data_IF_426321794554
#
_entry.id   IF_426321794554
#
_cell.length_a   1.000
_cell.length_b   1.000
_cell.length_c   1.000
_cell.angle_alpha   90.00
_cell.angle_beta   90.00
_cell.angle_gamma   90.00
#
_symmetry.space_group_name_H-M   'P 1'
#
loop_
_entity.id
_entity.type
_entity.pdbx_description
1 polymer ?
#
# COMPACT_ATOMS: atom_id res chain seq x y z
N UNK A 1 8.70 -19.70 29.17
CA UNK A 1 8.09 -18.76 28.05
C UNK A 1 7.29 -19.92 26.88
N UNK A 2 7.96 -20.61 26.29
CA UNK A 2 7.17 -21.59 25.40
C UNK A 2 6.07 -22.58 26.00
N UNK A 3 6.59 -22.84 27.48
CA UNK A 3 5.75 -23.28 28.42
C UNK A 3 3.85 -22.62 28.36
N UNK A 4 4.04 -21.34 28.86
CA UNK A 4 3.22 -20.12 29.33
C UNK A 4 2.71 -20.01 27.62
N UNK A 5 3.47 -20.15 26.54
CA UNK A 5 2.58 -19.77 25.23
C UNK A 5 1.61 -21.00 25.03
N UNK A 6 2.02 -22.25 25.19
CA UNK A 6 1.04 -23.08 24.92
C UNK A 6 0.28 -23.53 26.27
N UNK A 7 0.16 -22.67 27.48
CA UNK A 7 -0.33 -22.77 28.24
C UNK A 7 -1.64 -21.52 27.61
N UNK A 8 -1.42 -20.30 27.30
CA UNK A 8 -2.45 -19.85 26.53
C UNK A 8 -3.00 -20.09 25.55
N UNK A 9 -2.24 -20.33 24.70
CA UNK A 9 -2.66 -21.22 23.35
C UNK A 9 -4.17 -22.06 24.08
N UNK A 10 -4.17 -23.24 25.16
CA UNK A 10 -4.77 -24.26 25.49
C UNK A 10 -6.61 -23.51 26.00
N UNK A 11 -5.98 -22.52 26.70
CA UNK A 11 -7.08 -21.50 27.02
C UNK A 11 -7.58 -20.93 26.16
N UNK A 12 -7.27 -20.60 24.82
CA UNK A 12 -7.94 -19.78 23.83
C UNK A 12 -8.74 -20.75 23.17
N UNK A 13 -8.01 -21.81 23.13
CA UNK A 13 -8.79 -23.22 22.08
C UNK A 13 -9.68 -23.35 22.64
N UNK A 14 -9.98 -23.52 24.29
CA UNK A 14 -10.97 -23.66 25.26
C UNK A 14 -12.33 -22.98 24.92
N UNK A 15 -12.07 -21.52 25.18
CA UNK A 15 -12.77 -20.36 25.05
C UNK A 15 -13.21 -20.12 23.71
N UNK A 16 -12.69 -20.11 22.45
CA UNK A 16 -12.71 -19.65 21.19
C UNK A 16 -12.87 -20.93 20.09
N UNK A 17 -12.40 -22.09 20.41
CA UNK A 17 -12.73 -23.34 19.46
C UNK A 17 -11.69 -23.51 18.53
N UNK A 18 -12.50 -23.15 17.36
CA UNK A 18 -11.90 -23.20 15.96
C UNK A 18 -11.52 -21.71 15.70
N UNK A 19 -12.44 -20.83 16.31
CA UNK A 19 -11.77 -19.45 16.11
C UNK A 19 -10.85 -18.84 16.71
N UNK A 20 -9.87 -19.79 17.42
CA UNK A 20 -8.76 -19.55 18.16
C UNK A 20 -7.81 -19.20 17.53
N UNK A 21 -6.74 -18.32 17.61
CA UNK A 21 -5.25 -18.35 17.24
C UNK A 21 -4.25 -19.85 16.87
N UNK A 22 -3.70 -20.22 16.18
CA UNK A 22 -3.01 -21.12 15.89
C UNK A 22 -1.66 -21.46 16.92
N UNK A 23 -1.49 -22.57 17.78
CA UNK A 23 -0.17 -22.63 18.71
C UNK A 23 0.90 -21.69 17.85
N UNK A 24 1.56 -21.77 16.37
CA UNK A 24 2.29 -21.17 15.89
C UNK A 24 2.09 -19.88 15.81
N UNK A 25 0.83 -19.17 15.99
CA UNK A 25 0.71 -17.53 15.81
C UNK A 25 1.33 -17.37 17.57
N UNK A 26 0.65 -18.35 18.63
CA UNK A 26 0.69 -17.93 20.27
C UNK A 26 2.20 -17.56 20.50
N UNK A 27 3.37 -18.64 19.91
CA UNK A 27 4.30 -18.78 20.11
C UNK A 27 5.05 -17.35 19.24
N UNK A 28 4.54 -16.64 18.45
CA UNK A 28 5.15 -16.24 17.68
C UNK A 28 4.78 -14.52 18.32
N UNK A 29 3.48 -14.32 18.71
CA UNK A 29 2.85 -13.33 19.80
C UNK A 29 4.08 -12.85 21.45
N UNK A 30 4.09 -14.59 21.46
CA UNK A 30 5.04 -14.53 22.77
C UNK A 30 6.51 -14.49 22.50
N UNK A 31 7.26 -14.52 21.43
CA UNK A 31 8.30 -14.00 21.17
C UNK A 31 8.71 -12.36 20.70
N UNK A 32 7.28 -11.26 20.38
CA UNK A 32 7.35 -10.19 20.11
C UNK A 32 7.14 -9.76 21.01
N UNK A 33 6.39 -10.03 22.18
CA UNK A 33 6.55 -9.87 23.71
C UNK A 33 7.63 -9.64 24.45
N UNK A 34 8.57 -10.56 24.04
CA UNK A 34 9.78 -10.86 24.53
C UNK A 34 10.81 -10.10 24.13
N UNK A 35 10.40 -9.55 22.86
CA UNK A 35 11.38 -8.58 21.88
C UNK A 35 10.62 -7.22 22.55
N UNK A 36 10.01 -6.88 23.95
CA UNK A 36 9.61 -5.91 23.98
C UNK A 36 7.99 -5.10 22.97
N UNK A 37 8.08 -5.76 22.04
CA UNK A 37 6.71 -5.27 20.97
C UNK A 37 5.76 -5.88 21.83
N UNK A 38 4.94 -4.61 22.72
CA UNK A 38 3.67 -5.15 22.81
C UNK A 38 2.35 -4.77 21.29
N UNK A 39 2.65 -4.12 20.44
CA UNK A 39 2.06 -3.59 19.84
C UNK A 39 0.72 -4.36 19.49
N UNK A 40 -0.40 -4.03 19.52
CA UNK A 40 -1.28 -5.42 18.99
C UNK A 40 -1.75 -4.91 17.27
N UNK A 41 -1.37 -3.69 17.11
CA UNK A 41 -1.26 -3.34 15.27
C UNK A 41 -0.63 -4.35 14.84
N UNK A 42 -1.24 -4.80 13.32
CA UNK A 42 -0.25 -4.97 12.02
C UNK A 42 1.03 -4.33 11.63
N UNK A 43 2.02 -4.45 11.39
CA UNK A 43 3.33 -3.54 10.95
C UNK A 43 2.48 -3.91 9.77
N UNK A 44 3.01 -2.54 9.11
CA UNK A 44 2.64 -2.16 7.69
C UNK A 44 2.97 -3.27 6.85
N UNK A 45 1.97 -3.77 6.03
CA UNK A 45 2.17 -4.85 5.21
C UNK A 45 2.94 -4.27 4.04
N UNK A 46 3.83 -5.24 3.25
CA UNK A 46 4.68 -4.99 2.26
C UNK A 46 3.44 -5.26 0.95
N UNK A 47 2.71 -3.96 1.12
CA UNK A 47 2.16 -4.11 -0.62
C UNK A 47 2.82 -4.24 -1.57
N UNK A 48 2.00 -4.75 -3.08
CA UNK A 48 2.32 -4.81 -3.90
C UNK A 48 3.34 -3.38 -4.78
N UNK A 49 4.75 -4.54 -4.92
CA UNK A 49 5.58 -3.53 -5.49
C UNK A 49 5.05 -2.24 -6.36
N UNK A 50 5.37 -1.08 -6.19
CA UNK A 50 5.24 -0.07 -7.45
C UNK A 50 5.80 -0.74 -8.53
N UNK A 51 5.16 -0.25 -10.17
CA UNK A 51 6.10 -0.69 -11.22
C UNK A 51 6.20 -0.07 -11.97
N UNK A 52 6.43 1.60 -11.18
CA UNK A 52 6.75 3.19 -11.47
C UNK A 52 7.06 3.81 -10.72
N UNK A 53 7.92 4.16 -10.74
CA UNK A 53 8.07 5.70 -9.54
C UNK A 53 8.20 6.76 -9.94
N UNK A 54 7.40 8.03 -8.62
CA UNK A 54 6.47 9.24 -9.10
C UNK A 54 7.02 9.82 -10.22
N UNK A 55 9.01 9.74 -9.63
CA UNK A 55 9.93 10.49 -11.03
C UNK A 55 9.65 10.41 -11.83
N UNK A 56 9.25 8.91 -12.13
CA UNK A 56 8.76 8.90 -14.06
C UNK A 56 7.90 8.97 -14.26
N UNK A 57 6.77 9.06 -13.13
CA UNK A 57 5.37 9.98 -14.08
C UNK A 57 5.59 11.34 -13.86
N UNK A 58 6.63 12.08 -13.09
CA UNK A 58 6.73 13.37 -13.04
C UNK A 58 7.75 14.03 -14.34
N UNK A 59 8.19 12.50 -14.79
CA UNK A 59 9.74 13.49 -15.73
C UNK A 59 8.47 13.40 -17.19
N UNK A 60 7.70 12.17 -17.48
CA UNK A 60 6.62 12.35 -18.72
C UNK A 60 6.13 14.14 -18.62
N UNK A 61 5.31 14.18 -17.24
CA UNK A 61 4.45 15.24 -17.26
C UNK A 61 5.17 16.52 -17.15
N UNK A 62 5.99 16.94 -17.25
CA UNK A 62 7.22 18.04 -17.52
C UNK A 62 7.95 18.18 -19.01
N UNK A 63 7.76 16.70 -19.29
CA UNK A 63 8.07 16.73 -20.91
C UNK A 63 6.49 17.07 -21.70
N UNK A 64 5.45 16.60 -21.46
CA UNK A 64 4.31 17.28 -22.00
C UNK A 64 3.13 17.02 -20.87
N UNK A 65 2.90 18.50 -20.49
CA UNK A 65 1.00 18.50 -19.35
C UNK A 65 0.36 18.28 -20.06
N UNK A 66 -0.26 18.03 -21.35
CA UNK A 66 -1.19 17.77 -22.02
C UNK A 66 -1.43 16.18 -22.36
N UNK A 67 -0.70 15.86 -22.25
CA UNK A 67 -0.64 14.21 -22.37
C UNK A 67 -2.30 13.88 -21.56
N UNK A 68 -2.92 12.73 -22.08
CA UNK A 68 -3.95 11.92 -21.42
C UNK A 68 -3.08 10.70 -20.64
N UNK A 69 -3.72 10.10 -19.61
CA UNK A 69 -3.87 9.34 -18.85
C UNK A 69 -3.61 8.15 -19.53
N UNK A 70 -4.35 7.91 -20.44
CA UNK A 70 -4.10 6.29 -21.24
C UNK A 70 -2.29 6.49 -22.18
N UNK A 71 -1.84 8.16 -22.61
CA UNK A 71 -0.49 8.04 -23.38
C UNK A 71 0.43 7.55 -21.95
N UNK A 72 0.17 8.14 -21.05
CA UNK A 72 1.03 7.72 -19.81
C UNK A 72 0.91 6.40 -19.32
N UNK A 73 0.10 5.57 -19.37
CA UNK A 73 0.08 4.43 -18.83
C UNK A 73 0.66 3.25 -20.01
N UNK A 74 0.43 3.66 -21.62
CA UNK A 74 1.08 2.95 -22.43
C UNK A 74 2.61 3.28 -22.46
N UNK A 75 3.06 4.39 -22.21
CA UNK A 75 4.75 4.72 -21.88
C UNK A 75 5.34 4.10 -20.67
N UNK A 76 4.49 3.93 -19.75
CA UNK A 76 5.01 2.95 -18.30
C UNK A 76 4.77 1.77 -18.29
N UNK A 77 4.28 1.14 -19.51
CA UNK A 77 3.41 0.00 -19.36
C UNK A 77 2.58 -0.70 -18.24
N UNK A 78 1.66 0.15 -17.83
CA UNK A 78 0.43 0.14 -16.62
C UNK A 78 -0.58 0.00 -17.08
N UNK A 79 -1.36 -0.13 -16.67
CA UNK A 79 -3.35 0.41 -16.65
C UNK A 79 -3.14 1.73 -16.63
N UNK A 80 -4.36 2.38 -16.85
CA UNK A 80 -4.70 3.91 -17.44
C UNK A 80 -5.11 3.96 -15.87
N UNK A 81 -6.10 2.73 -15.15
CA UNK A 81 -6.49 3.09 -13.47
C UNK A 81 -4.93 3.45 -12.73
N UNK A 82 -3.92 2.43 -12.91
CA UNK A 82 -2.65 3.10 -12.31
C UNK A 82 -1.97 4.51 -12.29
N UNK A 83 -2.11 4.77 -13.04
CA UNK A 83 -1.48 6.16 -13.51
C UNK A 83 -2.72 7.19 -13.00
N UNK A 84 -4.21 6.61 -13.28
CA UNK A 84 -5.11 7.60 -12.49
C UNK A 84 -5.46 7.21 -11.13
N UNK A 85 -4.75 6.47 -10.18
CA UNK A 85 -4.40 6.52 -8.64
C UNK A 85 -3.04 7.13 -8.24
N UNK A 86 -2.27 7.03 -9.35
CA UNK A 86 -0.97 7.63 -8.74
C UNK A 86 -1.07 8.89 -9.03
N UNK A 87 -1.79 9.95 -9.72
CA UNK A 87 -1.98 11.30 -10.45
C UNK A 87 -2.57 11.85 -8.75
N UNK A 88 -3.60 10.78 -8.24
CA UNK A 88 -4.96 11.36 -6.97
C UNK A 88 -3.55 11.30 -6.13
N UNK A 89 -3.02 10.31 -5.82
CA UNK A 89 -1.70 10.24 -4.67
C UNK A 89 -1.07 11.61 -4.57
N UNK A 90 -0.42 11.66 -5.73
CA UNK A 90 0.40 12.58 -5.72
C UNK A 90 -0.31 14.19 -5.37
N UNK A 91 -1.73 14.25 -5.62
CA UNK A 91 -2.35 15.64 -5.83
C UNK A 91 -2.34 16.11 -6.82
N UNK A 92 -2.01 15.90 -8.29
CA UNK A 92 -1.74 16.16 -8.98
C UNK A 92 -3.64 16.31 -10.08
N UNK A 93 -3.77 17.77 -10.51
CA UNK A 93 -5.20 17.54 -10.99
C UNK A 93 -4.82 18.35 -12.24
N UNK A 94 -5.97 17.65 -13.04
CA UNK A 94 -5.66 18.02 -14.62
C UNK A 94 -6.69 19.42 -15.03
N UNK A 95 -5.98 20.76 -15.23
CA UNK A 95 -6.68 21.87 -15.43
C UNK A 95 -6.92 22.24 -16.70
N UNK A 96 -8.21 23.31 -17.15
CA UNK A 96 -8.18 23.41 -18.56
C UNK A 96 -7.16 24.25 -18.68
N UNK A 97 -6.35 24.32 -20.05
CA UNK A 97 -5.67 25.45 -20.58
C UNK A 97 -6.35 26.91 -20.56
N UNK A 98 -6.01 27.95 -20.92
CA UNK A 98 -5.91 28.88 -20.72
C UNK A 98 -6.49 29.54 -22.42
N UNK A 99 -7.78 29.98 -22.75
CA UNK A 99 -8.12 30.28 -23.94
C UNK A 99 -7.30 31.67 -24.40
N UNK A 100 -6.26 31.70 -25.46
CA UNK A 100 -5.47 33.27 -26.20
C UNK A 100 -5.89 33.74 -26.87
N UNK A 101 -7.26 34.68 -27.43
CA UNK A 101 -7.42 35.35 -28.31
C UNK A 101 -6.56 35.68 -29.34
N UNK A 102 -6.68 34.79 -30.69
CA UNK A 102 -6.06 35.42 -31.84
C UNK A 102 -5.70 36.98 -32.27
N UNK A 103 -4.87 37.31 -32.34
CA UNK A 103 -4.73 39.02 -33.15
C UNK A 103 -4.42 38.72 -34.48
N UNK A 104 -5.50 38.99 -35.73
CA UNK A 104 -5.04 38.98 -37.06
C UNK A 104 -4.40 40.17 -37.71
#
# INVERSE_FOLDING_TARGET
LEEKAAEAHRMLVEVYGDAAPTDKSCREWFRRFKDGDFSVEDKPRSGQPKKFEDKELEALLEEDQSQTQEELADSLGVTQQAVSVRLRDMGIIRKQGNWVPYEL
#
